data_IF_210551150100
#
_entry.id   IF_210551150100
#
_cell.length_a   1.000
_cell.length_b   1.000
_cell.length_c   1.000
_cell.angle_alpha   90.00
_cell.angle_beta   90.00
_cell.angle_gamma   90.00
#
_symmetry.space_group_name_H-M   'P 1'
#
loop_
_entity.id
_entity.type
_entity.pdbx_description
1 polymer ?
#
# COMPACT_ATOMS: atom_id res chain seq x y z
N UNK A 1 4.59 -20.56 -38.81
CA UNK A 1 6.21 -20.02 -37.86
C UNK A 1 5.94 -18.64 -37.97
N UNK A 2 5.70 -18.00 -38.80
CA UNK A 2 5.12 -16.24 -39.07
C UNK A 2 4.35 -15.69 -37.72
N UNK A 3 3.27 -16.03 -37.90
CA UNK A 3 1.92 -15.64 -36.99
C UNK A 3 2.37 -16.11 -35.45
N UNK A 4 2.72 -17.17 -35.21
CA UNK A 4 3.61 -17.54 -33.73
C UNK A 4 4.47 -16.47 -33.09
N UNK A 5 5.18 -16.09 -34.22
CA UNK A 5 6.55 -15.26 -33.73
C UNK A 5 6.04 -13.54 -33.63
N UNK A 6 5.16 -13.37 -34.59
CA UNK A 6 4.34 -12.44 -34.91
C UNK A 6 3.45 -11.99 -32.87
N UNK A 7 2.83 -12.70 -32.56
CA UNK A 7 2.00 -13.17 -31.58
C UNK A 7 3.11 -13.20 -30.00
N UNK A 8 4.12 -13.61 -30.39
CA UNK A 8 5.17 -14.17 -29.18
C UNK A 8 5.71 -12.14 -28.83
N UNK A 9 6.07 -11.45 -30.17
CA UNK A 9 6.46 -10.22 -29.99
C UNK A 9 5.45 -9.31 -29.64
N UNK A 10 4.19 -9.49 -29.26
CA UNK A 10 2.86 -8.75 -29.26
C UNK A 10 2.96 -8.92 -27.74
N UNK A 11 3.04 -10.48 -27.45
CA UNK A 11 3.31 -10.49 -25.57
C UNK A 11 4.00 -10.11 -25.21
N UNK A 12 5.44 -9.91 -25.41
CA UNK A 12 6.36 -9.51 -25.13
C UNK A 12 6.36 -8.17 -24.98
N UNK A 13 6.22 -7.13 -26.02
CA UNK A 13 5.39 -5.96 -25.91
C UNK A 13 4.62 -5.54 -25.02
N UNK A 14 3.19 -6.32 -24.74
CA UNK A 14 2.54 -5.99 -23.81
C UNK A 14 3.60 -6.20 -22.52
N UNK A 15 3.83 -7.44 -22.07
CA UNK A 15 4.29 -7.46 -20.80
C UNK A 15 5.62 -6.47 -20.67
N UNK A 16 6.44 -5.67 -21.33
CA UNK A 16 6.91 -4.47 -21.13
C UNK A 16 5.98 -3.36 -21.08
N UNK A 17 4.93 -2.99 -21.67
CA UNK A 17 3.96 -1.95 -20.96
C UNK A 17 3.18 -2.68 -19.65
N UNK A 18 2.99 -3.75 -19.74
CA UNK A 18 2.69 -4.16 -18.08
C UNK A 18 4.31 -3.52 -16.78
N UNK A 19 5.22 -3.84 -16.94
CA UNK A 19 5.78 -3.51 -16.65
C UNK A 19 6.35 -1.56 -16.26
N UNK A 20 6.21 -1.31 -17.41
CA UNK A 20 6.13 0.48 -17.62
C UNK A 20 4.76 0.44 -16.57
N UNK A 21 3.99 0.50 -16.99
CA UNK A 21 2.48 0.79 -15.71
C UNK A 21 2.63 0.40 -13.99
N UNK A 22 3.38 -1.17 -14.27
CA UNK A 22 4.29 -1.37 -12.90
C UNK A 22 4.73 -0.39 -12.06
N UNK A 23 5.86 0.00 -12.64
CA UNK A 23 6.70 1.41 -12.08
C UNK A 23 6.16 2.32 -11.84
N UNK A 24 5.34 2.79 -12.74
CA UNK A 24 4.07 3.93 -12.53
C UNK A 24 3.53 3.93 -11.89
N UNK A 25 2.74 3.13 -10.88
CA UNK A 25 2.18 2.61 -10.35
C UNK A 25 2.71 2.43 -8.91
N UNK A 26 3.49 1.68 -8.57
CA UNK A 26 4.38 1.30 -7.33
C UNK A 26 5.44 2.27 -7.15
N UNK A 27 5.57 3.89 -8.00
CA UNK A 27 6.37 4.46 -7.58
C UNK A 27 6.37 4.98 -6.40
N UNK A 28 4.88 5.10 -5.89
CA UNK A 28 4.34 5.77 -4.77
C UNK A 28 4.79 4.55 -3.51
N UNK A 29 5.40 3.99 -3.83
CA UNK A 29 5.60 2.64 -2.51
C UNK A 29 6.73 3.32 -1.94
N UNK A 30 7.97 3.77 -2.95
CA UNK A 30 9.19 3.98 -2.23
C UNK A 30 9.08 5.33 -2.02
N UNK A 31 8.59 6.41 -2.73
CA UNK A 31 8.84 7.98 -2.79
C UNK A 31 7.44 8.58 -2.60
N UNK A 32 6.35 7.75 -1.76
CA UNK A 32 5.63 9.11 -1.42
C UNK A 32 5.49 9.40 0.28
N UNK A 33 6.36 8.54 1.12
CA UNK A 33 6.92 8.83 1.83
C UNK A 33 7.73 9.72 1.88
N UNK A 34 8.88 9.74 1.19
CA UNK A 34 9.69 10.90 1.13
C UNK A 34 9.36 12.24 0.32
N UNK A 35 8.31 12.31 -0.35
CA UNK A 35 7.91 13.35 -0.99
C UNK A 35 6.63 14.52 0.18
N UNK A 36 5.83 13.24 0.78
CA UNK A 36 5.24 13.94 2.23
C UNK A 36 6.13 14.27 3.17
N UNK A 37 7.06 13.98 3.61
CA UNK A 37 7.58 14.47 4.94
C UNK A 37 8.60 15.47 4.23
N UNK A 38 8.74 15.89 2.80
CA UNK A 38 9.66 16.78 2.58
C UNK A 38 10.66 16.70 2.20
N UNK A 39 11.48 15.28 2.75
CA UNK A 39 12.85 15.08 2.39
C UNK A 39 13.40 14.90 1.27
N UNK A 40 12.64 15.14 0.08
CA UNK A 40 12.96 15.49 -1.39
C UNK A 40 11.81 16.19 -2.25
N UNK A 41 11.98 16.67 -3.56
CA UNK A 41 11.76 17.42 -4.27
C UNK A 41 10.82 16.26 -4.91
N UNK A 42 9.60 16.50 -5.61
CA UNK A 42 9.00 15.13 -6.64
C UNK A 42 9.95 14.47 -7.43
N UNK A 43 10.19 15.52 -8.25
CA UNK A 43 10.90 15.18 -9.51
C UNK A 43 12.30 14.50 -9.75
N UNK A 44 13.18 15.14 -8.21
CA UNK A 44 14.72 14.39 -7.65
C UNK A 44 13.78 13.06 -6.83
N UNK A 45 13.36 12.83 -6.36
CA UNK A 45 12.51 11.40 -5.74
C UNK A 45 12.49 10.53 -6.67
N UNK A 46 11.62 10.90 -8.06
CA UNK A 46 11.32 9.45 -8.30
C UNK A 46 12.02 9.17 -9.85
N UNK A 47 13.36 10.62 -9.82
CA UNK A 47 14.14 10.08 -10.38
C UNK A 47 15.47 9.22 -10.29
N UNK A 48 15.64 9.45 -8.85
CA UNK A 48 16.62 8.23 -8.20
C UNK A 48 15.76 7.10 -7.94
N UNK A 49 14.88 6.93 -7.79
CA UNK A 49 14.44 5.90 -7.31
C UNK A 49 13.88 4.99 -8.81
N UNK A 50 13.67 5.84 -10.03
CA UNK A 50 13.92 5.36 -11.72
C UNK A 50 15.43 4.40 -11.83
N UNK A 51 16.41 5.76 -11.29
CA UNK A 51 17.85 4.60 -11.75
C UNK A 51 18.11 3.37 -10.86
N UNK A 52 17.76 3.79 -9.17
CA UNK A 52 17.91 2.09 -8.47
C UNK A 52 17.12 1.17 -9.19
N UNK A 53 15.82 1.15 -9.28
CA UNK A 53 14.85 0.33 -10.09
C UNK A 53 15.72 0.00 -10.98
N UNK A 54 16.31 0.28 -12.20
CA UNK A 54 16.86 -0.38 -13.10
C UNK A 54 18.13 -1.20 -12.42
N UNK A 55 19.14 -0.68 -11.34
CA UNK A 55 20.05 -1.27 -10.79
C UNK A 55 19.50 -2.41 -10.23
N UNK A 56 18.27 -2.06 -9.22
CA UNK A 56 18.06 -3.37 -8.73
C UNK A 56 17.26 -4.47 -9.48
N UNK A 57 17.01 -4.44 -11.06
CA UNK A 57 16.56 -5.48 -11.73
C UNK A 57 17.59 -6.20 -12.30
N UNK A 58 18.95 -5.59 -12.22
CA UNK A 58 20.07 -6.83 -12.63
C UNK A 58 20.48 -7.53 -11.35
N UNK A 59 20.14 -7.61 -9.90
CA UNK A 59 21.12 -8.19 -8.37
C UNK A 59 19.79 -9.52 -8.01
N UNK A 60 19.24 -9.57 -9.08
CA UNK A 60 18.55 -11.25 -8.67
C UNK A 60 17.40 -12.19 -10.14
N UNK A 61 17.63 -12.73 -9.82
CA UNK A 61 16.70 -13.82 -10.72
C UNK A 61 15.65 -14.90 -10.41
N UNK A 62 15.91 -14.92 -9.01
CA UNK A 62 15.02 -16.14 -8.25
C UNK A 62 13.29 -16.18 -8.55
N UNK A 63 13.33 -14.46 -8.08
CA UNK A 63 11.55 -14.29 -8.52
C UNK A 63 11.35 -14.53 -10.10
N UNK A 64 11.92 -14.22 -11.13
CA UNK A 64 11.70 -14.58 -12.05
C UNK A 64 11.73 -16.09 -12.51
N UNK A 65 12.42 -16.85 -11.88
CA UNK A 65 12.28 -18.21 -12.02
C UNK A 65 10.61 -18.86 -11.25
N UNK A 66 10.52 -18.35 -10.26
CA UNK A 66 9.35 -18.54 -9.67
C UNK A 66 8.35 -18.31 -10.30
N UNK A 67 8.05 -17.33 -11.24
CA UNK A 67 7.11 -17.14 -12.03
C UNK A 67 7.08 -17.69 -13.49
N UNK A 68 8.06 -18.02 -13.65
CA UNK A 68 8.30 -18.99 -14.84
C UNK A 68 7.39 -20.25 -15.24
N UNK A 69 8.37 -20.84 -13.79
CA UNK A 69 8.00 -22.37 -14.09
C UNK A 69 7.77 -23.10 -12.48
N UNK A 70 7.37 -21.96 -11.16
CA UNK A 70 6.68 -22.40 -10.45
C UNK A 70 5.18 -22.45 -10.32
N UNK A 71 4.37 -21.65 -10.75
CA UNK A 71 2.99 -20.97 -10.44
C UNK A 71 1.97 -21.69 -11.81
N UNK A 72 2.29 -21.94 -13.33
CA UNK A 72 1.93 -22.68 -13.99
C UNK A 72 2.57 -23.79 -14.41
N UNK A 73 1.62 -24.57 -15.24
CA UNK A 73 2.30 -25.81 -15.72
C UNK A 73 3.13 -25.21 -17.36
N UNK A 74 4.18 -25.41 -17.14
CA UNK A 74 4.86 -25.08 -18.69
C UNK A 74 4.04 -25.69 -19.61
N UNK A 75 3.89 -26.79 -19.92
CA UNK A 75 2.96 -27.36 -20.33
C UNK A 75 1.96 -27.68 -20.98
N UNK A 76 1.62 -26.68 -21.95
CA UNK A 76 0.15 -26.76 -22.36
C UNK A 76 -0.35 -24.85 -22.20
N UNK A 77 0.49 -24.42 -21.66
CA UNK A 77 0.51 -22.82 -21.90
C UNK A 77 0.63 -22.32 -23.31
N UNK A 78 0.22 -21.56 -23.69
CA UNK A 78 0.07 -20.80 -25.44
C UNK A 78 0.63 -19.20 -25.28
N UNK A 79 1.41 -18.60 -25.81
CA UNK A 79 1.21 -16.94 -25.72
C UNK A 79 0.16 -16.54 -25.80
N UNK A 80 -0.92 -16.80 -25.99
CA UNK A 80 -2.15 -16.07 -26.31
C UNK A 80 -3.00 -15.94 -24.68
N UNK A 81 -2.71 -16.80 -23.96
CA UNK A 81 -3.34 -17.11 -22.32
C UNK A 81 -2.22 -16.23 -21.31
N UNK A 82 -1.32 -16.06 -21.80
CA UNK A 82 -0.28 -14.86 -21.51
C UNK A 82 -0.39 -13.93 -21.48
N UNK A 83 -0.83 -13.37 -22.88
CA UNK A 83 -1.66 -12.07 -22.99
C UNK A 83 -2.66 -12.04 -22.51
N UNK A 84 -3.87 -12.55 -22.32
CA UNK A 84 -5.10 -12.39 -21.87
C UNK A 84 -4.80 -12.11 -20.73
N UNK A 85 -3.77 -12.88 -19.61
CA UNK A 85 -3.41 -13.03 -18.21
C UNK A 85 -2.37 -11.24 -17.84
N UNK A 86 -1.84 -10.51 -19.23
CA UNK A 86 -1.24 -9.34 -19.09
C UNK A 86 -2.33 -8.42 -19.07
N UNK A 87 -3.41 -8.82 -20.05
CA UNK A 87 -4.63 -7.59 -20.28
C UNK A 87 -4.99 -7.45 -19.11
N UNK A 88 -5.45 -8.44 -18.37
CA UNK A 88 -6.30 -8.57 -17.13
C UNK A 88 -5.32 -7.43 -16.17
N UNK A 89 -4.30 -7.70 -15.64
CA UNK A 89 -3.13 -7.24 -14.96
C UNK A 89 -3.09 -5.62 -15.30
N UNK A 90 -3.09 -5.50 -16.43
CA UNK A 90 -2.83 -4.08 -16.69
C UNK A 90 -4.02 -3.12 -16.77
N UNK A 91 -4.99 -3.79 -16.93
CA UNK A 91 -6.50 -3.25 -16.71
C UNK A 91 -6.67 -2.86 -15.27
N UNK A 92 -6.81 -3.65 -14.41
CA UNK A 92 -7.16 -3.98 -13.17
C UNK A 92 -6.44 -2.74 -12.51
N UNK A 93 -4.69 -2.72 -13.05
CA UNK A 93 -3.33 -2.31 -12.39
C UNK A 93 -4.05 -0.56 -12.75
N UNK A 94 -4.36 -0.24 -13.70
CA UNK A 94 -5.23 1.49 -14.85
C UNK A 94 -5.78 1.50 -14.28
N UNK A 95 -6.79 0.80 -13.85
CA UNK A 95 -8.65 1.05 -12.66
C UNK A 95 -8.16 1.60 -12.04
N UNK A 96 -7.73 0.60 -10.74
CA UNK A 96 -7.13 1.27 -9.34
C UNK A 96 -6.28 2.27 -9.14
N UNK A 97 -5.02 2.74 -10.23
CA UNK A 97 -4.53 3.98 -10.70
C UNK A 97 -5.62 4.99 -10.86
N UNK A 98 -6.25 5.15 -11.73
CA UNK A 98 -7.48 5.74 -11.78
C UNK A 98 -8.54 6.56 -10.93
N UNK A 99 -8.97 5.19 -9.79
CA UNK A 99 -9.13 5.59 -8.69
C UNK A 99 -7.92 6.16 -7.64
N UNK A 100 -7.05 6.12 -7.57
CA UNK A 100 -5.81 6.54 -6.69
C UNK A 100 -5.83 5.12 -5.52
N UNK A 101 -6.12 3.95 -5.80
CA UNK A 101 -6.14 3.07 -5.12
C UNK A 101 -4.95 2.59 -4.70
N UNK A 102 -4.00 2.20 -3.74
CA UNK A 102 -3.18 1.69 -3.95
C UNK A 102 -3.26 0.20 -3.95
N UNK A 103 -3.15 -0.50 -5.20
CA UNK A 103 -3.54 -1.80 -5.39
C UNK A 103 -2.08 -2.78 -5.25
N UNK A 104 -1.85 -3.86 -5.64
CA UNK A 104 -0.93 -4.79 -5.95
C UNK A 104 -0.39 -5.25 -7.39
N UNK A 105 0.60 -4.61 -7.81
CA UNK A 105 0.79 -4.54 -9.23
C UNK A 105 0.91 -6.82 -9.41
N UNK A 106 1.82 -7.55 -8.31
CA UNK A 106 1.90 -8.84 -8.22
C UNK A 106 0.58 -9.34 -8.02
N UNK A 107 -0.15 -9.05 -7.11
CA UNK A 107 -1.25 -9.84 -7.50
C UNK A 107 -2.08 -9.85 -8.24
N UNK A 108 -2.08 -8.91 -8.99
CA UNK A 108 -2.79 -8.73 -10.19
C UNK A 108 -2.21 -9.24 -11.76
N UNK A 109 -1.20 -9.69 -11.70
CA UNK A 109 -0.53 -10.44 -12.20
C UNK A 109 -0.62 -11.92 -11.92
N UNK A 110 -0.90 -12.12 -10.87
CA UNK A 110 -0.69 -13.28 -10.36
C UNK A 110 -2.11 -13.72 -10.81
N UNK A 111 -3.12 -12.84 -10.45
CA UNK A 111 -4.65 -13.51 -10.93
C UNK A 111 -5.13 -13.30 -12.13
N UNK A 112 -4.38 -12.34 -12.76
CA UNK A 112 -4.37 -12.77 -14.52
C UNK A 112 -3.87 -13.69 -15.09
N UNK A 113 -2.78 -14.16 -14.67
CA UNK A 113 -2.00 -15.55 -14.86
C UNK A 113 -2.97 -16.91 -14.77
N UNK A 114 -3.15 -16.94 -13.03
CA UNK A 114 -4.38 -18.13 -12.58
C UNK A 114 -5.61 -17.93 -13.72
N UNK A 115 -6.36 -16.95 -13.71
CA UNK A 115 -7.41 -16.92 -14.15
C UNK A 115 -7.15 -16.94 -15.68
N UNK A 116 -6.31 -16.58 -16.44
CA UNK A 116 -6.67 -17.06 -18.15
C UNK A 116 -6.25 -18.46 -18.31
N UNK A 117 -5.36 -18.71 -16.82
CA UNK A 117 -4.64 -20.99 -17.07
C UNK A 117 -5.58 -21.01 -16.30
N UNK A 118 -6.64 -21.14 -15.56
CA UNK A 118 -7.90 -21.81 -15.49
C UNK A 118 -8.52 -22.11 -16.40
N UNK A 119 -9.11 -20.74 -16.49
CA UNK A 119 -10.29 -20.47 -18.49
C UNK A 119 -9.76 -21.53 -19.28
N UNK A 120 -8.47 -21.80 -19.79
CA UNK A 120 -7.79 -22.29 -20.66
C UNK A 120 -7.62 -23.69 -20.81
N UNK A 121 -6.68 -24.10 -19.86
CA UNK A 121 -6.76 -25.67 -19.37
C UNK A 121 -7.03 -26.44 -17.98
N UNK A 122 -7.75 -25.38 -17.53
CA UNK A 122 -8.61 -25.46 -16.23
C UNK A 122 -7.98 -25.65 -14.63
N UNK A 123 -8.42 -25.77 -13.80
CA UNK A 123 -7.63 -26.13 -12.53
C UNK A 123 -6.63 -26.70 -12.21
N UNK A 124 -6.18 -27.78 -13.16
CA UNK A 124 -5.35 -28.95 -13.38
C UNK A 124 -3.94 -28.00 -13.97
N UNK A 125 -3.83 -26.84 -14.31
CA UNK A 125 -2.95 -25.87 -15.23
C UNK A 125 -2.45 -24.92 -14.13
N UNK A 126 -2.95 -24.38 -12.66
CA UNK A 126 -2.25 -23.98 -11.71
C UNK A 126 -1.73 -24.78 -10.84
N UNK A 127 -0.59 -24.93 -10.10
CA UNK A 127 0.08 -25.51 -8.99
C UNK A 127 -0.59 -24.91 -7.50
N UNK A 128 -1.63 -25.02 -7.03
CA UNK A 128 -2.37 -24.91 -6.12
C UNK A 128 -1.09 -24.63 -4.31
N UNK A 129 -0.40 -25.30 -4.29
CA UNK A 129 1.02 -25.52 -3.44
C UNK A 129 1.97 -24.05 -3.40
N UNK A 130 1.99 -24.09 -5.09
CA UNK A 130 3.02 -22.74 -4.92
C UNK A 130 2.75 -21.29 -4.74
N UNK A 131 0.98 -21.40 -5.59
CA UNK A 131 0.00 -20.36 -5.16
C UNK A 131 -0.08 -19.96 -3.20
N UNK A 132 -0.08 -21.19 -2.69
CA UNK A 132 -0.85 -20.65 -1.44
C UNK A 132 0.46 -20.22 -0.95
N UNK A 133 1.84 -21.37 -1.03
CA UNK A 133 2.84 -21.32 -0.41
C UNK A 133 4.32 -19.78 -0.39
N UNK A 134 4.00 -19.23 -2.10
CA UNK A 134 4.53 -18.42 -2.98
C UNK A 134 3.74 -16.92 -2.85
N UNK A 135 2.68 -16.89 -2.80
CA UNK A 135 1.97 -15.60 -3.20
C UNK A 135 0.78 -15.59 -1.91
N UNK A 136 -0.27 -16.57 -1.85
CA UNK A 136 -1.07 -15.76 -0.98
C UNK A 136 -0.61 -15.77 0.85
N UNK A 137 -0.02 -16.35 1.40
CA UNK A 137 0.95 -16.66 2.46
C UNK A 137 1.77 -15.07 2.79
N UNK A 138 2.69 -15.22 1.85
CA UNK A 138 3.63 -14.05 1.76
C UNK A 138 2.64 -12.49 1.82
N UNK A 139 1.43 -12.48 1.01
CA UNK A 139 0.82 -11.83 0.76
C UNK A 139 0.11 -10.83 1.96
N UNK A 140 -0.10 -11.98 2.84
CA UNK A 140 -0.77 -11.20 4.60
C UNK A 140 0.09 -11.22 5.18
N UNK A 141 1.39 -12.11 5.72
CA UNK A 141 2.60 -11.91 6.15
C UNK A 141 3.51 -10.47 5.97
N UNK A 142 3.69 -10.35 4.80
CA UNK A 142 4.70 -9.18 4.36
C UNK A 142 4.09 -8.03 4.96
N UNK A 143 2.73 -7.22 4.97
CA UNK A 143 2.39 -5.81 6.11
C UNK A 143 2.56 -6.18 7.41
N UNK A 144 2.45 -7.50 7.36
CA UNK A 144 2.37 -7.47 9.44
C UNK A 144 3.58 -7.58 9.42
N UNK A 145 4.68 -8.11 8.88
CA UNK A 145 6.14 -8.30 9.51
C UNK A 145 6.46 -7.25 9.08
N UNK A 146 6.42 -6.15 8.17
CA UNK A 146 6.89 -5.19 7.93
C UNK A 146 6.09 -4.16 9.19
N UNK A 147 5.42 -4.12 9.31
CA UNK A 147 4.68 -3.00 10.01
C UNK A 147 5.24 -3.23 11.41
N UNK A 148 5.46 -4.54 12.11
CA UNK A 148 5.63 -5.05 13.36
C UNK A 148 7.24 -4.31 13.62
N UNK A 149 8.01 -4.84 12.41
CA UNK A 149 9.45 -3.94 12.18
C UNK A 149 9.36 -2.79 12.27
N UNK A 150 8.84 -1.87 11.58
CA UNK A 150 9.15 -0.70 11.23
C UNK A 150 8.06 0.08 13.36
N UNK A 151 6.90 -0.79 13.34
CA UNK A 151 7.01 0.28 15.02
C UNK A 151 7.71 0.01 15.79
N UNK A 152 8.63 -1.39 15.86
CA UNK A 152 9.78 -1.44 16.97
C UNK A 152 10.96 -0.54 16.51
N UNK A 153 11.11 -0.74 14.91
CA UNK A 153 12.23 0.35 14.83
C UNK A 153 12.06 1.45 15.12
N UNK A 154 10.93 2.49 14.95
CA UNK A 154 10.13 3.82 15.09
C UNK A 154 10.45 3.73 17.00
N UNK A 155 9.35 2.89 17.82
CA UNK A 155 9.78 2.99 19.04
C UNK A 155 11.35 3.15 19.76
N UNK A 156 12.26 2.38 19.07
CA UNK A 156 13.48 2.37 19.23
C UNK A 156 14.09 3.57 19.13
N UNK A 157 13.93 4.10 17.83
CA UNK A 157 14.39 5.58 17.37
C UNK A 157 14.04 6.37 18.41
N UNK A 158 12.83 6.76 18.75
CA UNK A 158 11.99 7.64 19.56
C UNK A 158 12.55 7.70 20.78
N UNK A 159 13.39 5.88 21.69
CA UNK A 159 13.52 6.11 22.99
C UNK A 159 14.96 6.24 23.04
N UNK A 160 15.42 5.89 22.05
CA UNK A 160 17.42 6.88 21.52
C UNK A 160 17.10 8.11 21.51
N UNK A 161 16.41 8.54 20.47
CA UNK A 161 16.45 10.05 20.01
C UNK A 161 16.46 11.31 21.34
N UNK A 162 16.09 10.82 22.47
CA UNK A 162 15.32 11.55 23.55
C UNK A 162 16.17 12.41 23.98
N UNK A 163 17.90 12.22 24.06
CA UNK A 163 19.03 13.00 24.46
C UNK A 163 19.68 13.78 23.35
N UNK A 164 19.27 13.81 22.05
CA UNK A 164 19.58 14.55 20.84
C UNK A 164 18.90 15.65 20.31
N UNK A 165 19.86 17.00 20.32
CA UNK A 165 19.40 18.30 19.76
C UNK A 165 18.66 18.37 18.79
N UNK A 166 17.50 18.64 18.64
CA UNK A 166 16.00 18.68 17.99
C UNK A 166 16.65 18.64 16.36
N UNK A 167 17.75 19.43 15.95
CA UNK A 167 18.07 20.18 14.81
C UNK A 167 18.96 19.24 13.99
N UNK A 168 19.92 18.52 14.88
CA UNK A 168 20.30 17.95 14.25
C UNK A 168 20.52 16.46 14.03
N UNK A 169 19.77 15.87 15.11
CA UNK A 169 18.77 14.70 14.69
C UNK A 169 18.04 15.05 13.42
N UNK A 170 17.14 16.43 13.42
CA UNK A 170 16.27 16.18 12.01
C UNK A 170 16.87 15.97 10.87
N UNK A 171 18.58 16.35 10.56
CA UNK A 171 19.24 16.83 9.70
C UNK A 171 19.38 15.27 9.37
N UNK A 172 19.72 14.63 10.04
CA UNK A 172 20.19 13.24 9.81
C UNK A 172 19.20 11.73 9.36
N UNK A 173 18.43 12.48 9.60
CA UNK A 173 17.00 11.42 9.75
C UNK A 173 16.69 11.86 8.65
N UNK A 174 16.49 13.38 8.27
CA UNK A 174 16.41 13.15 6.62
C UNK A 174 17.35 12.38 5.82
N UNK A 175 18.54 12.17 5.63
CA UNK A 175 19.58 12.28 5.03
C UNK A 175 18.94 10.14 5.16
N UNK A 176 18.86 9.49 6.43
CA UNK A 176 18.44 8.40 6.49
C UNK A 176 17.45 8.14 5.72
N UNK A 177 16.09 8.83 5.63
CA UNK A 177 15.01 8.57 4.89
C UNK A 177 15.63 8.25 3.57
N UNK A 178 16.36 9.41 3.03
CA UNK A 178 16.48 9.34 1.56
C UNK A 178 17.35 8.22 1.06
N UNK A 179 18.52 7.93 1.86
CA UNK A 179 18.82 6.62 1.82
C UNK A 179 18.13 5.17 1.72
N UNK A 180 17.03 5.33 3.02
CA UNK A 180 16.27 4.15 2.92
C UNK A 180 14.86 3.94 1.76
N UNK A 181 14.75 5.46 1.12
CA UNK A 181 14.09 5.19 0.59
C UNK A 181 14.66 5.28 -0.86
N UNK A 182 15.58 5.16 -1.05
CA UNK A 182 16.56 4.56 -2.31
C UNK A 182 16.59 3.08 -1.90
N UNK A 183 17.04 2.21 -0.76
CA UNK A 183 16.90 1.23 -0.73
C UNK A 183 15.41 0.31 -1.14
N UNK A 184 14.54 1.09 -0.66
CA UNK A 184 12.97 0.32 -1.41
C UNK A 184 13.09 0.48 -2.27
N UNK A 185 13.51 1.47 -3.62
CA UNK A 185 13.53 1.31 -4.65
C UNK A 185 14.41 0.37 -5.16
N UNK A 186 15.33 0.68 -5.08
CA UNK A 186 16.47 -0.97 -4.94
C UNK A 186 15.64 -2.13 -4.96
N UNK A 187 15.32 -2.42 -3.91
CA UNK A 187 14.44 -3.79 -3.60
C UNK A 187 13.26 -3.58 -4.54
N UNK A 188 12.28 -2.90 -5.21
CA UNK A 188 11.07 -2.44 -5.81
C UNK A 188 12.04 -3.30 -7.28
N UNK A 189 12.75 -2.81 -7.46
CA UNK A 189 13.51 -3.28 -9.08
C UNK A 189 14.02 -4.46 -8.94
N UNK A 190 14.37 -4.80 -7.99
CA UNK A 190 15.10 -6.30 -7.20
C UNK A 190 13.73 -7.50 -7.12
N UNK A 191 12.55 -6.75 -6.71
CA UNK A 191 11.45 -7.85 -7.16
C UNK A 191 10.20 -7.92 -7.86
N UNK A 192 10.07 -6.18 -8.61
CA UNK A 192 8.99 -6.73 -9.54
C UNK A 192 9.45 -6.56 -11.32
N UNK A 193 10.82 -6.04 -11.25
CA UNK A 193 11.38 -6.08 -12.78
C UNK A 193 11.26 -7.76 -12.71
N UNK A 194 11.86 -8.34 -12.00
CA UNK A 194 11.59 -9.73 -12.21
C UNK A 194 10.39 -10.63 -12.73
N UNK A 195 10.05 -9.86 -12.33
CA UNK A 195 8.16 -10.74 -12.74
C UNK A 195 7.71 -10.63 -13.86
N UNK A 196 8.11 -9.18 -14.35
CA UNK A 196 7.71 -9.24 -15.73
C UNK A 196 8.90 -9.94 -16.45
N UNK A 197 10.37 -10.17 -15.74
CA UNK A 197 10.94 -11.15 -16.52
C UNK A 197 10.71 -12.64 -16.57
N UNK A 198 9.95 -12.84 -15.59
CA UNK A 198 9.82 -13.97 -15.29
C UNK A 198 8.17 -14.58 -16.26
N UNK A 199 7.41 -13.95 -16.49
CA UNK A 199 6.51 -13.65 -17.98
C UNK A 199 6.78 -13.39 -18.63
N UNK A 200 7.85 -12.93 -19.69
CA UNK A 200 8.05 -12.78 -20.97
C UNK A 200 9.68 -14.00 -20.86
N UNK A 201 9.73 -14.98 -19.75
CA UNK A 201 10.71 -15.68 -20.34
C UNK A 201 10.25 -17.11 -20.39
N UNK A 202 8.51 -16.83 -19.99
CA UNK A 202 7.42 -17.88 -19.52
C UNK A 202 7.03 -17.84 -21.08
N UNK A 203 6.46 -16.56 -22.08
CA UNK A 203 6.13 -16.36 -23.25
C UNK A 203 7.09 -16.79 -23.75
N UNK A 204 8.55 -17.09 -23.96
CA UNK A 204 9.75 -17.53 -24.72
C UNK A 204 9.56 -19.28 -24.43
N UNK A 205 9.57 -19.48 -23.50
CA UNK A 205 9.12 -20.95 -23.48
C UNK A 205 8.30 -21.66 -24.04
N UNK A 206 6.91 -21.15 -24.03
CA UNK A 206 5.65 -21.30 -24.43
C UNK A 206 5.59 -21.17 -25.98
N UNK A 207 6.65 -19.93 -26.64
CA UNK A 207 7.06 -19.80 -27.90
C UNK A 207 7.96 -20.97 -28.45
N UNK A 208 8.33 -22.09 -27.30
CA UNK A 208 9.61 -22.77 -27.94
C UNK A 208 10.78 -21.85 -28.29
N UNK A 209 11.33 -21.18 -27.98
CA UNK A 209 12.19 -19.99 -28.35
C UNK A 209 13.50 -20.45 -26.67
N UNK A 210 12.58 -20.82 -25.91
CA UNK A 210 13.74 -21.26 -24.67
C UNK A 210 13.30 -22.63 -24.43
N UNK A 211 14.18 -23.45 -23.63
CA UNK A 211 13.79 -24.47 -22.82
C UNK A 211 13.17 -24.32 -21.41
N UNK A 212 12.46 -25.27 -21.12
CA UNK A 212 11.60 -25.48 -20.20
C UNK A 212 13.11 -25.23 -18.83
N UNK A 213 12.51 -24.51 -17.81
CA UNK A 213 13.70 -23.91 -16.76
C UNK A 213 14.73 -23.24 -17.27
N UNK A 214 14.84 -22.79 -18.37
CA UNK A 214 15.98 -21.32 -18.90
C UNK A 214 15.96 -20.38 -17.71
N UNK A 215 16.48 -19.64 -17.61
CA UNK A 215 17.01 -18.29 -16.95
C UNK A 215 17.04 -17.17 -17.73
N UNK A 216 16.15 -16.07 -17.93
CA UNK A 216 15.89 -15.23 -18.40
C UNK A 216 17.07 -14.55 -19.38
N UNK A 217 16.72 -14.49 -20.28
CA UNK A 217 18.03 -13.82 -20.68
C UNK A 217 18.76 -12.32 -20.85
N UNK A 218 19.84 -12.47 -20.91
CA UNK A 218 19.90 -10.74 -20.27
C UNK A 218 19.19 -9.41 -21.15
N UNK A 219 18.76 -9.35 -22.41
CA UNK A 219 18.02 -8.21 -22.90
C UNK A 219 16.81 -8.72 -22.48
N UNK A 220 16.19 -9.37 -21.72
CA UNK A 220 14.90 -9.10 -21.28
C UNK A 220 14.84 -8.64 -19.68
N UNK A 221 16.30 -9.18 -19.07
CA UNK A 221 17.05 -8.13 -17.71
C UNK A 221 16.52 -6.87 -18.49
N UNK A 222 17.57 -6.31 -19.40
CA UNK A 222 17.71 -4.99 -20.00
C UNK A 222 16.38 -4.46 -20.25
N UNK A 223 15.69 -5.32 -21.01
CA UNK A 223 14.58 -4.24 -21.09
C UNK A 223 12.89 -4.07 -20.72
N UNK A 224 13.09 -5.21 -19.01
CA UNK A 224 12.02 -5.25 -17.90
C UNK A 224 12.85 -4.32 -16.95
N UNK A 225 13.73 -3.94 -16.61
CA UNK A 225 14.95 -2.66 -15.73
C UNK A 225 14.52 -1.37 -16.76
N UNK A 226 14.83 -1.66 -17.72
CA UNK A 226 14.45 -0.23 -18.63
C UNK A 226 12.52 0.17 -18.51
N UNK A 227 11.92 -0.70 -18.51
CA UNK A 227 10.25 -0.66 -18.91
C UNK A 227 10.14 -0.19 -17.50
N UNK A 228 10.10 -0.40 -16.46
CA UNK A 228 9.99 -0.22 -15.03
C UNK A 228 10.85 0.88 -14.68
N UNK A 229 11.85 1.18 -14.90
CA UNK A 229 12.28 2.35 -14.87
C UNK A 229 11.81 3.60 -15.44
N UNK A 230 11.80 3.90 -16.93
CA UNK A 230 11.09 4.80 -17.15
C UNK A 230 9.27 4.95 -16.94
N UNK A 231 8.81 4.01 -16.47
CA UNK A 231 7.49 3.82 -15.63
C UNK A 231 7.58 5.07 -14.30
N UNK A 232 8.28 4.45 -13.63
CA UNK A 232 8.85 4.92 -12.37
C UNK A 232 9.25 5.87 -12.44
N UNK A 233 10.02 6.83 -13.37
CA UNK A 233 10.29 8.08 -13.71
C UNK A 233 9.24 9.13 -14.28
N UNK A 234 7.90 8.60 -14.62
CA UNK A 234 6.59 9.25 -15.08
C UNK A 234 6.05 9.60 -13.54
N UNK A 235 6.46 9.00 -12.45
CA UNK A 235 5.91 8.63 -11.47
C UNK A 235 4.32 8.16 -11.16
N UNK A 236 3.43 8.09 -10.46
CA UNK A 236 2.10 7.29 -10.01
C UNK A 236 1.39 8.69 -9.29
N UNK A 237 1.68 9.84 -9.49
CA UNK A 237 1.09 11.11 -8.78
C UNK A 237 -0.24 10.86 -7.97
N UNK A 238 -1.50 10.32 -8.42
CA UNK A 238 -2.86 9.90 -8.18
C UNK A 238 -2.61 8.83 -6.47
N UNK A 239 -1.27 8.06 -6.94
CA UNK A 239 -1.47 7.08 -5.81
C UNK A 239 -0.33 7.78 -4.95
N UNK A 240 0.76 8.34 -5.46
CA UNK A 240 1.98 9.01 -4.38
C UNK A 240 0.50 10.05 -3.46
N UNK A 241 -0.43 11.04 -3.75
CA UNK A 241 -1.10 11.84 -2.72
C UNK A 241 -1.75 10.50 -2.29
N UNK A 242 -2.50 9.76 -2.42
CA UNK A 242 -3.14 8.52 -1.87
C UNK A 242 -2.16 7.87 -0.40
N UNK A 243 -1.38 7.20 -0.67
CA UNK A 243 0.03 7.14 0.23
C UNK A 243 0.76 7.95 0.72
N UNK A 244 0.76 9.31 0.26
CA UNK A 244 1.63 10.34 1.45
C UNK A 244 1.37 10.82 2.66
N UNK A 245 0.15 11.57 2.52
CA UNK A 245 -1.19 11.77 3.68
C UNK A 245 -2.52 11.42 4.04
N UNK A 246 -2.58 10.10 3.16
CA UNK A 246 -3.88 9.44 3.09
C UNK A 246 -3.80 8.04 4.30
N UNK A 247 -2.98 7.46 5.10
CA UNK A 247 -2.54 6.75 6.01
C UNK A 247 -2.24 7.40 7.21
N UNK A 248 -0.72 8.14 7.51
CA UNK A 248 -0.55 8.75 8.40
C UNK A 248 0.33 9.50 8.24
N UNK A 249 0.61 10.99 9.36
CA UNK A 249 1.54 11.78 8.94
C UNK A 249 2.42 11.64 9.71
N UNK A 250 3.58 11.46 8.41
CA UNK A 250 5.15 10.60 9.02
C UNK A 250 6.08 11.78 9.46
N UNK A 251 6.55 11.61 10.34
CA UNK A 251 8.44 12.71 10.45
C UNK A 251 9.21 11.86 9.80
N UNK A 252 10.27 12.57 9.19
CA UNK A 252 11.88 11.59 8.84
C UNK A 252 12.29 10.48 9.58
N UNK A 253 12.45 10.75 10.32
CA UNK A 253 11.85 9.71 12.06
C UNK A 253 11.16 8.49 11.22
N UNK A 254 10.01 8.69 11.25
CA UNK A 254 9.60 7.50 10.85
C UNK A 254 9.33 7.22 9.26
N UNK A 255 9.40 8.02 8.78
CA UNK A 255 9.54 7.80 7.12
C UNK A 255 10.95 6.71 7.04
N UNK A 256 12.20 6.81 7.45
CA UNK A 256 13.46 6.03 7.79
C UNK A 256 13.03 4.82 8.59
N UNK A 257 12.55 4.08 9.11
CA UNK A 257 11.84 3.07 9.84
C UNK A 257 11.12 2.89 9.25
N UNK A 258 10.13 3.39 8.58
CA UNK A 258 8.98 2.42 7.88
C UNK A 258 9.86 1.61 6.45
N UNK A 259 10.42 2.89 5.75
CA UNK A 259 11.04 2.21 4.28
C UNK A 259 12.07 1.38 4.69
N UNK A 260 13.35 1.16 5.70
CA UNK A 260 14.15 0.58 6.11
C UNK A 260 13.18 -1.03 6.55
N UNK A 261 12.90 -1.12 7.02
CA UNK A 261 11.33 -2.03 7.75
C UNK A 261 10.91 -3.10 6.25
N UNK A 262 10.44 -1.66 5.17
CA UNK A 262 9.36 -2.21 3.92
C UNK A 262 10.97 -3.27 3.05
N UNK A 263 12.33 -2.34 2.72
CA UNK A 263 13.15 -2.72 1.92
C UNK A 263 13.77 -3.82 2.84
N UNK A 264 14.11 -4.20 4.05
CA UNK A 264 14.16 -5.25 4.56
C UNK A 264 13.55 -6.46 4.11
N UNK A 265 12.50 -6.46 4.16
CA UNK A 265 11.05 -7.77 4.32
C UNK A 265 11.25 -7.98 2.76
N UNK A 266 11.60 -6.74 1.83
CA UNK A 266 11.08 -7.05 0.01
C UNK A 266 12.51 -7.81 -0.26
N UNK A 267 13.33 -7.56 0.36
CA UNK A 267 15.29 -8.00 -0.22
C UNK A 267 15.20 -9.40 0.24
N UNK A 268 14.54 -9.62 1.16
CA UNK A 268 14.03 -10.87 2.31
C UNK A 268 13.74 -12.16 1.58
N UNK A 269 12.25 -11.16 0.98
CA UNK A 269 11.60 -12.25 0.41
C UNK A 269 11.75 -12.45 -1.15
N UNK A 270 12.59 -11.31 -1.96
CA UNK A 270 12.86 -11.50 -3.25
C UNK A 270 14.38 -12.66 -3.32
N UNK A 271 15.14 -12.73 -2.18
CA UNK A 271 15.70 -13.63 -2.47
C UNK A 271 15.55 -14.87 -1.76
N UNK A 272 14.28 -14.83 -1.29
CA UNK A 272 14.12 -16.07 -1.01
C UNK A 272 13.34 -16.84 -2.35
N UNK A 273 12.94 -16.13 -3.72
CA UNK A 273 11.99 -16.43 -4.51
C UNK A 273 10.76 -15.92 -4.32
N UNK A 274 10.00 -15.27 -3.26
CA UNK A 274 8.75 -15.35 -3.08
C UNK A 274 8.35 -14.00 -4.10
N UNK A 275 7.12 -13.88 -4.11
CA UNK A 275 6.66 -13.23 -5.40
C UNK A 275 5.51 -12.42 -4.03
N UNK A 276 6.45 -11.30 -3.41
CA UNK A 276 5.75 -10.42 -2.63
C UNK A 276 5.46 -9.27 -3.48
N UNK A 277 4.51 -8.71 -2.56
CA UNK A 277 3.60 -7.51 -2.73
C UNK A 277 4.04 -5.88 -2.20
N UNK A 278 4.74 -5.44 -3.11
CA UNK A 278 6.19 -4.22 -2.69
C UNK A 278 4.76 -3.18 -1.80
N UNK A 279 3.74 -2.69 -2.45
CA UNK A 279 2.39 -2.11 -2.03
C UNK A 279 2.32 -2.48 -0.43
N UNK A 280 2.20 -3.92 -0.46
CA UNK A 280 1.50 -4.09 0.95
C UNK A 280 3.05 -4.20 2.33
N UNK A 281 3.73 -4.64 1.68
CA UNK A 281 4.99 -4.45 2.60
C UNK A 281 5.50 -2.93 3.20
N UNK A 282 5.56 -1.90 2.52
CA UNK A 282 5.30 -0.87 2.52
C UNK A 282 4.42 -0.25 3.18
N UNK A 283 3.29 -0.46 2.66
CA UNK A 283 1.60 0.41 3.19
C UNK A 283 1.81 -0.15 4.60
N UNK A 284 1.79 -1.38 4.99
CA UNK A 284 2.43 -2.21 6.85
C UNK A 284 3.45 -1.59 7.06
N UNK A 285 4.38 -1.35 6.50
CA UNK A 285 5.63 -0.63 7.26
C UNK A 285 5.13 0.51 7.83
N UNK A 286 4.53 1.40 7.07
CA UNK A 286 3.88 3.19 6.97
C UNK A 286 3.05 3.41 8.17
N UNK A 287 1.93 2.01 8.22
CA UNK A 287 1.08 2.08 9.12
C UNK A 287 1.79 1.42 10.80
N UNK A 288 2.92 0.26 10.61
CA UNK A 288 3.26 0.41 11.90
C UNK A 288 4.27 1.56 12.64
N UNK A 289 4.83 2.01 11.30
CA UNK A 289 5.66 3.26 11.76
C UNK A 289 5.00 4.18 12.81
N UNK A 290 3.43 4.49 12.20
CA UNK A 290 2.46 5.78 12.57
C UNK A 290 2.40 5.09 13.72
N UNK A 291 1.72 3.43 14.17
CA UNK A 291 1.67 3.13 15.64
C UNK A 291 2.48 3.05 16.03
N UNK A 292 4.09 3.59 16.09
CA UNK A 292 5.29 3.59 16.90
C UNK A 292 5.35 4.70 17.64
N UNK A 293 4.71 5.49 17.49
CA UNK A 293 5.15 7.10 17.90
C UNK A 293 3.70 7.15 19.27
N UNK A 294 4.26 7.86 20.16
CA UNK A 294 3.06 8.35 21.41
C UNK A 294 2.29 9.01 20.73
N UNK A 295 0.81 8.69 21.02
CA UNK A 295 -0.47 9.37 20.01
C UNK A 295 0.21 9.76 18.60
N UNK A 296 0.36 8.71 17.82
CA UNK A 296 0.47 8.27 16.56
C UNK A 296 -1.21 7.90 16.23
N UNK A 297 -1.26 8.58 14.90
CA UNK A 297 -2.50 8.36 14.13
C UNK A 297 -2.84 7.58 13.14
N UNK A 298 -3.24 6.69 12.88
CA UNK A 298 -3.52 6.13 11.53
C UNK A 298 -4.83 5.91 11.08
N UNK A 299 -5.16 6.65 9.92
CA UNK A 299 -6.46 6.95 9.54
C UNK A 299 -6.94 5.65 8.69
N UNK A 300 -7.74 5.32 9.86
CA UNK A 300 -8.48 3.31 9.02
C UNK A 300 -8.93 3.20 8.05
N UNK A 301 -10.01 4.80 7.66
CA UNK A 301 -10.66 4.56 6.74
C UNK A 301 -10.37 4.18 5.69
N UNK A 302 -8.74 4.56 5.67
CA UNK A 302 -8.08 4.30 4.55
C UNK A 302 -7.40 3.37 4.07
N UNK A 303 -6.84 2.54 5.23
CA UNK A 303 -6.44 1.47 5.57
C UNK A 303 -7.22 0.61 5.38
N UNK A 304 -8.67 0.20 5.42
CA UNK A 304 -9.53 -0.41 5.12
C UNK A 304 -10.00 -0.69 3.84
N UNK A 305 -10.22 0.53 3.36
CA UNK A 305 -10.54 0.67 1.64
C UNK A 305 -8.77 0.10 0.83
N UNK A 306 -8.13 -0.09 1.54
CA UNK A 306 -6.32 -0.57 1.21
C UNK A 306 -6.71 -2.36 1.12
N UNK A 307 -7.07 -2.74 2.56
CA UNK A 307 -7.25 -4.15 2.49
C UNK A 307 -8.50 -4.89 1.47
N UNK A 308 -9.47 -3.79 1.17
CA UNK A 308 -10.51 -4.33 0.47
C UNK A 308 -10.28 -4.16 -1.20
N UNK A 309 -9.36 -3.78 -1.20
CA UNK A 309 -8.63 -3.24 -3.12
C UNK A 309 -7.56 -4.80 -2.64
N UNK A 310 -6.66 -4.98 -2.19
CA UNK A 310 -6.00 -6.19 -1.58
C UNK A 310 -6.17 -7.46 -1.96
N UNK A 311 -7.83 -7.15 -1.49
CA UNK A 311 -8.37 -9.08 -1.26
C UNK A 311 -9.38 -8.97 -2.65
N UNK A 312 -9.66 -7.59 -3.09
CA UNK A 312 -10.33 -8.05 -4.40
C UNK A 312 -9.33 -7.84 -5.74
N UNK A 313 -7.80 -8.04 -5.47
CA UNK A 313 -7.12 -7.28 -6.83
C UNK A 313 -6.87 -8.64 -7.59
N UNK A 314 -6.83 -9.73 -6.80
CA UNK A 314 -6.22 -11.02 -7.08
C UNK A 314 -7.54 -11.94 -7.80
N UNK A 315 -8.48 -11.68 -7.43
CA UNK A 315 -9.60 -12.26 -8.19
C UNK A 315 -10.32 -11.28 -9.48
N UNK A 316 -10.34 -9.79 -8.92
CA UNK A 316 -10.99 -9.03 -9.95
C UNK A 316 -9.80 -9.27 -11.46
N UNK A 317 -8.76 -9.17 -11.24
CA UNK A 317 -7.50 -9.38 -12.11
C UNK A 317 -7.51 -10.89 -13.37
N UNK A 318 -8.09 -11.59 -12.40
CA UNK A 318 -8.47 -12.87 -12.65
C UNK A 318 -9.41 -13.43 -13.73
N UNK A 319 -10.71 -12.80 -13.03
CA UNK A 319 -11.72 -12.62 -14.04
C UNK A 319 -11.44 -12.08 -15.59
N UNK A 320 -11.32 -10.87 -15.11
CA UNK A 320 -11.13 -9.88 -16.67
C UNK A 320 -9.60 -10.47 -18.04
N UNK A 321 -8.90 -11.61 -16.99
CA UNK A 321 -7.76 -12.16 -18.02
C UNK A 321 -8.81 -13.68 -18.62
N UNK A 322 -9.64 -14.46 -17.89
CA UNK A 322 -10.43 -15.36 -17.73
C UNK A 322 -11.54 -14.78 -19.20
N UNK A 323 -11.95 -13.86 -19.06
CA UNK A 323 -12.85 -12.91 -20.21
C UNK A 323 -12.31 -12.88 -21.21
N UNK A 324 -10.82 -12.42 -20.97
CA UNK A 324 -9.96 -12.06 -22.41
C UNK A 324 -9.36 -13.40 -23.08
N UNK A 325 -9.07 -14.24 -22.28
CA UNK A 325 -8.99 -15.61 -22.81
C UNK A 325 -10.25 -16.45 -23.44
N UNK A 326 -11.07 -16.36 -22.89
CA UNK A 326 -12.34 -16.83 -23.59
C UNK A 326 -12.56 -16.00 -24.98
N UNK A 327 -12.22 -15.12 -25.42
CA UNK A 327 -12.19 -14.50 -26.62
C UNK A 327 -11.01 -14.83 -27.02
N UNK A 328 -9.92 -14.63 -26.66
CA UNK A 328 -8.74 -14.86 -27.77
C UNK A 328 -8.36 -16.72 -27.82
N UNK A 329 -8.89 -17.45 -27.19
CA UNK A 329 -9.09 -18.81 -28.13
C UNK A 329 -9.71 -18.89 -29.08
N UNK A 330 -10.65 -18.07 -29.78
CA UNK A 330 -11.32 -18.02 -30.63
C UNK A 330 -10.51 -18.22 -31.93
N UNK A 331 -9.70 -17.74 -31.96
CA UNK A 331 -8.46 -18.12 -32.90
C UNK A 331 -7.61 -16.41 -33.26
N UNK A 332 -7.32 -16.07 -34.45
CA UNK A 332 -6.51 -14.84 -34.61
C UNK A 332 -7.36 -14.01 -34.18
N UNK A 333 -8.57 -13.77 -34.76
CA UNK A 333 -9.69 -12.41 -34.72
C UNK A 333 -10.17 -12.16 -33.50
N UNK A 334 -9.77 -13.55 -32.24
CA UNK A 334 -10.01 -13.12 -30.80
C UNK A 334 -8.77 -12.58 -29.84
N UNK A 335 -7.71 -13.03 -30.86
CA UNK A 335 -6.38 -12.36 -30.19
C UNK A 335 -6.53 -10.93 -30.68
N UNK A 336 -6.54 -10.75 -31.81
CA UNK A 336 -6.90 -9.18 -32.19
C UNK A 336 -7.99 -8.44 -31.33
N UNK A 337 -8.97 -8.65 -31.41
CA UNK A 337 -9.99 -8.23 -30.52
C UNK A 337 -9.50 -7.64 -29.49
N UNK A 338 -9.00 -8.80 -28.07
CA UNK A 338 -8.18 -8.95 -27.15
C UNK A 338 -6.97 -7.49 -27.01
N UNK A 339 -6.29 -7.26 -27.83
CA UNK A 339 -5.52 -6.53 -28.34
C UNK A 339 -6.09 -4.98 -28.43
N UNK A 340 -6.67 -4.70 -29.66
CA UNK A 340 -7.64 -3.79 -29.86
C UNK A 340 -8.08 -3.26 -28.33
N UNK A 341 -8.82 -4.44 -27.55
CA UNK A 341 -9.78 -3.97 -26.44
C UNK A 341 -8.78 -3.01 -25.87
N UNK A 342 -7.22 -4.13 -25.00
CA UNK A 342 -6.40 -3.44 -24.07
C UNK A 342 -6.30 -1.86 -24.79
N UNK A 343 -5.66 -1.62 -25.97
CA UNK A 343 -5.49 -0.53 -26.23
C UNK A 343 -6.21 1.00 -26.58
N UNK A 344 -7.97 0.59 -26.19
CA UNK A 344 -8.91 1.40 -26.37
C UNK A 344 -9.47 1.88 -24.79
N UNK A 345 -9.21 0.70 -23.95
CA UNK A 345 -9.24 1.05 -22.84
C UNK A 345 -8.32 1.80 -22.02
N UNK A 346 -6.86 1.49 -22.37
CA UNK A 346 -5.93 2.10 -22.05
C UNK A 346 -6.13 3.32 -22.06
N UNK A 347 -6.30 4.14 -23.44
CA UNK A 347 -6.86 5.51 -24.19
C UNK A 347 -7.57 5.70 -23.54
N UNK A 348 -8.78 5.29 -22.92
CA UNK A 348 -10.02 5.74 -22.41
C UNK A 348 -9.67 5.93 -20.99
N UNK A 349 -9.09 5.40 -19.84
CA UNK A 349 -8.78 5.32 -18.92
C UNK A 349 -7.81 6.50 -18.97
N UNK A 350 -6.95 6.31 -19.60
CA UNK A 350 -5.71 7.76 -20.05
C UNK A 350 -6.59 9.39 -20.05
N UNK A 351 -7.77 9.21 -20.96
CA UNK A 351 -8.65 10.49 -21.22
C UNK A 351 -9.21 10.64 -20.07
N UNK A 352 -9.78 9.89 -19.56
CA UNK A 352 -10.76 9.75 -18.20
C UNK A 352 -9.70 10.65 -17.52
N UNK A 353 -8.55 10.10 -17.18
CA UNK A 353 -7.78 10.75 -15.86
C UNK A 353 -7.42 12.07 -16.35
N UNK A 354 -7.47 12.62 -17.72
CA UNK A 354 -7.19 14.36 -17.90
C UNK A 354 -8.45 15.28 -17.38
N UNK A 355 -9.34 14.57 -16.76
CA UNK A 355 -10.55 15.73 -16.28
C UNK A 355 -9.89 16.09 -14.92
N UNK A 356 -9.00 15.21 -14.45
CA UNK A 356 -8.68 15.33 -13.17
C UNK A 356 -6.81 15.40 -13.04
N UNK A 357 -6.35 16.41 -13.48
CA UNK A 357 -4.72 16.39 -13.43
C UNK A 357 -3.88 16.18 -12.27
N UNK A 358 -3.44 15.27 -11.88
CA UNK A 358 -2.64 15.16 -10.53
C UNK A 358 -0.90 14.75 -10.98
N UNK A 359 -0.50 15.80 -10.21
CA UNK A 359 1.10 15.87 -10.85
C UNK A 359 1.78 16.24 -10.01
N UNK A 360 2.91 16.51 -10.33
CA UNK A 360 3.94 16.96 -9.19
C UNK A 360 4.32 18.07 -8.76
N UNK A 361 3.15 19.40 -9.09
CA UNK A 361 2.85 20.68 -8.83
C UNK A 361 1.85 20.25 -7.96
N UNK A 362 0.99 19.79 -7.52
CA UNK A 362 -0.48 19.47 -7.08
C UNK A 362 -0.33 18.24 -6.23
N UNK A 363 0.89 17.29 -6.17
CA UNK A 363 0.09 15.71 -5.45
C UNK A 363 0.51 15.92 -3.67
N UNK A 364 1.28 17.42 -3.26
CA UNK A 364 0.61 17.64 -1.83
C UNK A 364 -0.41 18.42 -1.31
N UNK A 365 -1.27 18.76 -2.25
CA UNK A 365 -1.95 19.87 -2.20
C UNK A 365 -3.75 18.45 -1.44
N UNK A 366 -3.85 18.84 -0.74
CA UNK A 366 -4.69 17.85 -0.36
C UNK A 366 -5.80 18.33 0.53
N UNK A 367 -6.99 18.30 -0.10
CA UNK A 367 -7.94 19.01 1.10
C UNK A 367 -8.15 18.58 2.71
N UNK A 368 -7.64 18.66 3.53
CA UNK A 368 -7.98 17.98 5.04
C UNK A 368 -9.27 17.12 4.51
N UNK A 369 -9.31 15.67 4.61
CA UNK A 369 -10.23 14.77 5.01
C UNK A 369 -10.64 15.42 6.46
N UNK A 370 -12.09 15.89 7.05
CA UNK A 370 -12.74 15.83 7.94
C UNK A 370 -12.75 14.36 8.08
N UNK A 371 -12.22 13.82 8.93
CA UNK A 371 -12.20 12.02 8.94
C UNK A 371 -13.47 12.72 10.52
N UNK A 372 -14.40 12.46 10.07
CA UNK A 372 -15.22 12.04 11.44
C UNK A 372 -14.82 11.32 11.96
N UNK A 373 -14.88 11.00 13.17
CA UNK A 373 -14.31 9.88 14.10
C UNK A 373 -14.51 8.54 14.09
N UNK A 374 -14.22 7.91 13.62
CA UNK A 374 -14.73 6.07 12.72
C UNK A 374 -15.36 5.15 13.78
N UNK A 375 -16.38 4.49 13.74
CA UNK A 375 -17.29 4.10 14.54
C UNK A 375 -16.45 3.59 15.85
N UNK A 376 -15.33 2.86 15.50
CA UNK A 376 -13.94 1.96 16.97
C UNK A 376 -14.13 3.10 16.93
N UNK A 377 -13.14 4.14 17.14
CA UNK A 377 -13.10 5.44 18.09
C UNK A 377 -14.06 6.02 18.91
N UNK A 378 -15.03 6.30 18.51
CA UNK A 378 -16.58 6.87 19.25
C UNK A 378 -16.81 5.27 20.05
N UNK A 379 -16.43 4.36 19.83
CA UNK A 379 -16.76 3.18 20.93
C UNK A 379 -15.57 3.00 21.34
N UNK A 380 -14.44 2.99 21.45
CA UNK A 380 -13.42 3.33 22.39
C UNK A 380 -13.66 4.50 23.25
N UNK A 381 -13.94 5.94 22.84
CA UNK A 381 -14.04 6.65 23.50
C UNK A 381 -15.15 6.65 24.43
N UNK A 382 -16.23 5.83 24.13
CA UNK A 382 -17.70 5.82 24.87
C UNK A 382 -17.57 4.55 26.14
N UNK A 383 -16.12 3.55 25.89
CA UNK A 383 -15.96 3.02 27.10
C UNK A 383 -15.13 3.94 28.18
N UNK A 384 -16.37 4.58 29.16
CA UNK A 384 -15.73 4.76 30.52
C UNK A 384 -15.27 4.33 31.19
N UNK A 385 -13.68 4.28 32.06
CA UNK A 385 -13.06 2.88 32.42
C UNK A 385 -14.23 3.03 33.42
N UNK A 386 -14.54 2.43 34.32
CA UNK A 386 -14.95 1.77 35.28
C UNK A 386 -14.13 2.44 36.52
N UNK A 387 -15.51 2.87 37.59
CA UNK A 387 -14.75 4.19 38.42
C UNK A 387 -13.92 3.66 39.02
N UNK A 388 -12.75 4.06 39.46
CA UNK A 388 -11.75 3.84 40.18
C UNK A 388 -12.00 3.54 41.93
N UNK A 389 -11.78 2.63 42.70
CA UNK A 389 -12.79 2.26 44.05
C UNK A 389 -12.48 3.45 44.93
N UNK A 390 -11.78 4.37 44.50
CA UNK A 390 -11.30 5.81 45.32
C UNK A 390 -12.71 7.06 44.73
N UNK A 391 -13.17 6.61 43.34
CA UNK A 391 -14.16 7.26 42.93
C UNK A 391 -15.49 7.06 43.94
N UNK A 392 -15.53 5.68 43.54
CA UNK A 392 -16.92 4.77 44.65
C UNK A 392 -16.96 5.23 45.92
N UNK A 393 -15.50 5.30 46.91
CA UNK A 393 -15.41 5.34 47.99
C UNK A 393 -15.92 7.51 48.25
N UNK A 394 -15.49 7.75 47.52
CA UNK A 394 -15.56 9.58 47.68
C UNK A 394 -16.98 9.94 47.03
N UNK A 395 -18.15 9.06 46.21
CA UNK A 395 -19.71 9.30 46.10
C UNK A 395 -20.24 8.79 47.50
N UNK A 396 -19.65 7.56 47.63
CA UNK A 396 -20.28 6.94 49.21
C UNK A 396 -20.46 8.21 50.44
N UNK A 397 -18.96 8.56 50.51
CA UNK A 397 -19.27 9.47 51.43
C UNK A 397 -19.61 10.52 51.33
N UNK A 398 -20.19 11.44 49.99
CA UNK A 398 -20.74 12.72 49.54
C UNK A 398 -22.22 12.34 49.57
N UNK A 399 -22.69 10.96 49.60
CA UNK A 399 -24.11 11.02 49.71
C UNK A 399 -24.10 10.95 51.14
N UNK A 400 -23.09 10.46 51.59
CA UNK A 400 -23.47 10.05 53.69
C UNK A 400 -23.61 11.36 54.07
N UNK A 401 -22.74 12.09 53.90
CA UNK A 401 -22.80 13.73 54.25
C UNK A 401 -24.11 14.64 53.72
N UNK A 402 -24.65 14.26 52.36
CA UNK A 402 -25.66 14.80 52.31
C UNK A 402 -27.24 14.34 52.84
N UNK A 403 -27.00 12.69 53.33
CA UNK A 403 -28.14 12.13 53.84
C UNK A 403 -28.12 12.90 55.41
N UNK A 404 -27.18 13.15 56.23
CA UNK A 404 -26.74 13.92 57.27
C UNK A 404 -27.17 15.94 57.38
N UNK A 405 -26.39 16.32 56.30
CA UNK A 405 -26.87 17.62 56.36
C UNK A 405 -28.51 17.35 56.36
N UNK A 406 -29.20 16.84 55.24
CA UNK A 406 -30.47 16.96 55.40
C UNK A 406 -31.42 16.52 56.24
N UNK A 407 -30.96 15.73 57.50
CA UNK A 407 -31.38 15.33 58.53
C UNK A 407 -31.33 16.24 59.61
N UNK A 408 -29.97 17.12 59.48
CA UNK A 408 -29.75 18.30 60.48
C UNK A 408 -30.90 19.67 60.09
N UNK A 409 -31.70 19.85 58.96
CA UNK A 409 -32.32 20.94 58.49
C UNK A 409 -33.72 20.96 58.89
N UNK A 410 -34.37 19.49 59.57
CA UNK A 410 -35.28 19.89 60.49
C UNK A 410 -35.86 20.21 61.82
N UNK A 411 -34.96 20.36 62.37
CA UNK A 411 -35.34 20.55 64.14
C UNK A 411 -35.00 21.59 64.66
N UNK A 412 -34.95 22.75 63.74
CA UNK A 412 -35.13 24.54 64.66
C UNK A 412 -36.60 25.10 64.35
N UNK A 413 -37.05 25.36 65.44
CA UNK A 413 -38.26 26.14 65.16
C UNK A 413 -37.82 27.24 65.11
N UNK A 414 -38.20 28.54 64.30
CA UNK A 414 -38.02 29.94 64.38
C UNK A 414 -38.33 30.69 65.74
N UNK A 415 -37.54 31.79 65.97
CA UNK A 415 -37.74 32.95 66.82
C UNK A 415 -38.13 33.85 65.87
N UNK A 416 -39.71 34.43 66.78
CA UNK A 416 -40.57 35.63 66.10
C UNK A 416 -39.76 37.01 66.10
N UNK A 417 -40.19 37.61 65.04
CA UNK A 417 -39.42 38.91 65.20
C UNK A 417 -40.31 40.19 66.03
N UNK A 418 -39.46 40.70 66.57
CA UNK A 418 -39.58 42.28 67.18
C UNK A 418 -39.98 43.50 66.33
N UNK A 419 -40.87 44.10 66.05
CA UNK A 419 -40.87 45.32 65.22
C UNK A 419 -40.29 46.69 65.75
N UNK A 420 -39.37 47.06 64.62
CA UNK A 420 -39.22 48.29 64.70
C UNK A 420 -40.40 49.28 64.62
N UNK A 421 -40.09 50.47 65.65
CA UNK A 421 -40.79 51.33 65.49
C UNK A 421 -39.66 52.45 65.81
N UNK A 422 -39.86 53.83 64.89
CA UNK A 422 -39.17 55.14 64.57
C UNK A 422 -39.12 56.30 65.09
N UNK A 423 -38.53 56.92 66.27
CA UNK A 423 -38.45 58.22 66.13
C UNK A 423 -38.97 58.70 67.30
N UNK A 424 -38.57 60.52 67.65
CA UNK A 424 -36.72 60.78 67.10
C UNK A 424 -36.45 61.39 68.42
N UNK A 425 -35.36 61.95 68.25
CA UNK A 425 -34.29 63.14 69.45
C UNK A 425 -35.42 64.33 70.05
N UNK A 426 -35.03 64.30 71.21
CA UNK A 426 -35.27 65.78 71.86
C UNK A 426 -34.30 66.04 73.57
N UNK A 427 -33.56 66.83 73.41
CA UNK A 427 -33.17 67.88 74.31
C UNK A 427 -32.78 66.97 76.41
N UNK A 428 -31.74 67.71 76.51
CA UNK A 428 -31.43 68.30 77.87
C UNK A 428 -31.18 68.08 79.17
N UNK A 429 -30.07 68.14 79.55
CA UNK A 429 -29.30 68.51 80.76
C UNK A 429 -28.08 67.18 80.85
#
# INVERSE_FOLDING_TARGET
>A
MEHFTLLLAIVIAVALVFDFTNGFHDTANAMATTISTGAMKPKAAVAMSAVLNLVGAFLSVEVAKTISSGLVREDGIQPEVILAALVGAILWNLLTWLVGLPSSSSHALMGGLIGATVASIGFGGVNGDVIVTKVLIPAIAAPVVAGLAAMLATRLTYKLGKNVGEKSSAKGYRAGQIASAGLVSLAHGTNDAQKTMGIITLALVAGGALAPGSNPPVWVIVSAGLAIALGTYLGGWRIIRTMGKGLTDLQPQQGFAAQTSAAAVILASSNLGFSLSTTHSCSGAVMGAGLGRKGGVVRWSTATRMFVAWGLTLPAAGLMAAGAEFVARQGDWGIAVVAVFLVVSCAAIWLYSRRQVIDHTNVNEVEPVTDEPGVVTTAIAAVTPPPTVAAEAAEALEALEATEAAAVKTTIPARKPAADSTQPAGATA
#
